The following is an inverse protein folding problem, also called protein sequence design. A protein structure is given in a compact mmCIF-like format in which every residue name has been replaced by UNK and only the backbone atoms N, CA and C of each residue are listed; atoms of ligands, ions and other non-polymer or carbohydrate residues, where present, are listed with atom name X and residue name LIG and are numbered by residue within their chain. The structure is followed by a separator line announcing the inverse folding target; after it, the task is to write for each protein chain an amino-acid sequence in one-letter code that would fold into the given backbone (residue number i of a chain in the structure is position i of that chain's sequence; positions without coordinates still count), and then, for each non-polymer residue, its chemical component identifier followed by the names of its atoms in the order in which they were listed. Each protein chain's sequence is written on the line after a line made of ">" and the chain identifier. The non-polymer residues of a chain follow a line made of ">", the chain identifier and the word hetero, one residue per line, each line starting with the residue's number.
data_IF_947103908674
#
_entry.id   IF_947103908674
#
_cell.length_a   1.000
_cell.length_b   1.000
_cell.length_c   1.000
_cell.angle_alpha   90.00
_cell.angle_beta   90.00
_cell.angle_gamma   90.00
#
_symmetry.space_group_name_H-M   'P 1'
#
loop_
_entity.id
_entity.type
_entity.pdbx_description
1 polymer ?
#
# COMPACT_ATOMS: atom_id res chain seq x y z
N UNK A 1 19.39 -7.62 19.29
CA UNK A 1 19.09 -7.28 18.44
C UNK A 1 20.29 -6.48 17.61
N UNK A 2 20.75 -6.43 16.33
CA UNK A 2 21.53 -4.62 16.06
C UNK A 2 20.95 -4.39 15.57
N UNK A 3 21.25 -3.04 15.47
CA UNK A 3 20.47 -1.90 14.01
C UNK A 3 21.15 -2.60 12.90
N UNK A 4 22.09 -2.91 12.83
CA UNK A 4 21.90 -4.09 11.01
C UNK A 4 20.96 -5.11 10.92
N UNK A 5 20.76 -6.03 11.83
CA UNK A 5 19.40 -6.57 11.27
C UNK A 5 18.04 -6.32 11.38
N UNK A 6 17.59 -4.87 11.86
CA UNK A 6 16.57 -4.24 11.58
C UNK A 6 16.57 -3.59 9.86
N UNK A 7 17.99 -2.88 9.83
CA UNK A 7 17.58 -2.63 8.46
C UNK A 7 17.26 -3.49 7.47
N UNK A 8 18.26 -4.85 7.35
CA UNK A 8 18.03 -5.95 6.91
C UNK A 8 16.74 -6.70 7.15
N UNK A 9 15.96 -6.75 7.28
CA UNK A 9 14.48 -6.81 7.55
C UNK A 9 13.53 -6.01 7.02
N UNK A 10 13.85 -4.72 7.34
CA UNK A 10 13.19 -3.29 6.68
C UNK A 10 13.18 -3.45 5.66
N UNK A 11 14.37 -3.67 4.76
CA UNK A 11 14.82 -4.24 3.18
C UNK A 11 13.88 -5.36 2.52
N UNK A 12 14.10 -6.38 3.13
CA UNK A 12 12.84 -7.54 2.89
C UNK A 12 11.25 -7.11 2.98
N UNK A 13 11.02 -5.83 3.84
CA UNK A 13 9.82 -5.53 4.01
C UNK A 13 9.42 -4.56 2.96
N UNK A 14 10.38 -3.81 2.39
CA UNK A 14 10.04 -3.31 0.88
C UNK A 14 10.01 -3.76 -0.07
N UNK A 15 11.08 -4.66 -0.74
CA UNK A 15 10.88 -5.81 -1.58
C UNK A 15 9.02 -6.33 -1.46
N UNK A 16 8.49 -6.64 -0.17
CA UNK A 16 7.86 -7.35 -0.33
C UNK A 16 6.66 -6.09 -1.21
N UNK A 17 6.51 -4.78 -0.39
CA UNK A 17 6.02 -3.63 -1.05
C UNK A 17 5.98 -3.40 -2.39
N UNK A 18 6.93 -3.92 -3.14
CA UNK A 18 7.25 -4.05 -4.55
C UNK A 18 6.30 -5.33 -5.23
N UNK A 19 6.40 -6.57 -4.15
CA UNK A 19 5.48 -7.41 -4.82
C UNK A 19 4.08 -7.21 -4.70
N UNK A 20 3.56 -6.58 -3.82
CA UNK A 20 2.23 -5.35 -3.75
C UNK A 20 1.92 -4.63 -4.98
N UNK A 21 3.00 -4.17 -5.41
CA UNK A 21 2.62 -3.11 -6.44
C UNK A 21 2.49 -3.92 -7.20
N UNK A 22 3.39 -5.20 -7.93
CA UNK A 22 2.72 -5.65 -8.95
C UNK A 22 1.67 -6.66 -9.00
N UNK A 23 0.98 -6.89 -7.57
CA UNK A 23 0.23 -7.55 -7.08
C UNK A 23 -1.37 -6.76 -7.72
N UNK A 24 -0.78 -5.42 -7.38
CA UNK A 24 -2.12 -3.96 -7.89
C UNK A 24 -1.85 -3.92 -9.68
N UNK A 25 -1.07 -4.10 -10.02
CA UNK A 25 -1.08 -4.87 -11.39
C UNK A 25 -1.85 -5.62 -12.19
N UNK A 26 -1.51 -6.69 -11.85
CA UNK A 26 -2.41 -7.92 -11.82
C UNK A 26 -4.11 -8.30 -11.50
N UNK A 27 -4.39 -7.28 -10.55
CA UNK A 27 -5.74 -6.92 -9.99
C UNK A 27 -6.31 -6.31 -11.12
N UNK A 28 -5.70 -5.40 -11.66
CA UNK A 28 -6.05 -4.26 -13.19
C UNK A 28 -6.49 -5.06 -14.08
N UNK A 29 -5.28 -6.06 -14.56
CA UNK A 29 -5.74 -6.67 -15.81
C UNK A 29 -6.43 -7.54 -15.63
N UNK A 30 -6.87 -8.24 -14.33
CA UNK A 30 -8.33 -9.42 -14.50
C UNK A 30 -9.45 -8.51 -14.22
N UNK A 31 -9.10 -7.27 -14.01
CA UNK A 31 -10.45 -6.50 -13.94
C UNK A 31 -10.90 -5.95 -15.06
N UNK A 32 -10.08 -5.77 -16.14
CA UNK A 32 -10.40 -5.41 -17.74
C UNK A 32 -10.62 -6.86 -18.18
N UNK A 33 -9.88 -8.26 -18.28
CA UNK A 33 -10.33 -9.46 -18.72
C UNK A 33 -12.01 -9.55 -18.15
N UNK A 34 -12.23 -9.49 -16.79
CA UNK A 34 -13.77 -9.37 -16.64
C UNK A 34 -14.68 -8.78 -17.19
N UNK A 35 -14.36 -7.58 -17.54
CA UNK A 35 -14.62 -6.57 -18.15
C UNK A 35 -15.32 -6.53 -19.47
N UNK A 36 -13.95 -7.25 -19.95
CA UNK A 36 -14.37 -7.55 -21.75
C UNK A 36 -14.85 -8.88 -22.13
N UNK A 37 -14.74 -10.08 -21.50
CA UNK A 37 -16.05 -10.72 -21.22
C UNK A 37 -17.24 -10.44 -21.17
N UNK A 38 -18.12 -9.34 -20.34
CA UNK A 38 -19.36 -9.22 -20.15
C UNK A 38 -19.34 -7.58 -20.83
N UNK A 39 -18.98 -7.60 -22.25
CA UNK A 39 -19.33 -6.65 -23.09
C UNK A 39 -19.40 -5.25 -22.06
N UNK A 40 -18.51 -4.95 -21.87
CA UNK A 40 -18.06 -3.90 -20.68
C UNK A 40 -18.85 -3.27 -19.89
N UNK A 41 -19.72 -4.65 -19.52
CA UNK A 41 -20.43 -4.18 -18.13
C UNK A 41 -20.07 -4.45 -16.55
N UNK A 42 -20.01 -3.56 -15.82
CA UNK A 42 -19.39 -3.91 -14.72
C UNK A 42 -20.29 -4.75 -13.45
N UNK A 43 -19.68 -6.16 -13.93
CA UNK A 43 -19.94 -6.87 -12.68
C UNK A 43 -19.51 -6.95 -11.59
N UNK A 44 -19.89 -7.78 -10.68
CA UNK A 44 -19.63 -8.08 -8.97
C UNK A 44 -18.20 -8.38 -9.02
N UNK A 45 -17.31 -9.13 -10.34
CA UNK A 45 -15.91 -9.47 -10.19
C UNK A 45 -15.22 -8.27 -10.31
N UNK A 46 -15.61 -6.94 -11.14
CA UNK A 46 -15.16 -5.97 -11.17
C UNK A 46 -15.10 -5.21 -9.67
N UNK A 47 -15.98 -4.95 -9.08
CA UNK A 47 -16.02 -4.52 -7.54
C UNK A 47 -15.20 -5.58 -7.01
N UNK A 48 -15.26 -6.70 -6.82
CA UNK A 48 -14.36 -7.52 -5.74
C UNK A 48 -12.77 -7.13 -6.42
N UNK A 49 -12.54 -6.97 -7.83
CA UNK A 49 -10.89 -6.54 -7.98
C UNK A 49 -10.67 -4.77 -7.53
N UNK A 50 -12.24 -4.06 -7.47
CA UNK A 50 -12.04 -2.84 -6.73
C UNK A 50 -11.59 -2.91 -5.59
N UNK A 51 -12.32 -3.67 -4.50
CA UNK A 51 -12.09 -3.69 -3.38
C UNK A 51 -10.60 -4.38 -3.19
N UNK A 52 -10.13 -5.33 -3.83
CA UNK A 52 -8.89 -5.57 -3.44
C UNK A 52 -7.54 -5.17 -3.71
N UNK A 53 -7.81 -3.82 -4.93
CA UNK A 53 -6.49 -3.04 -5.37
C UNK A 53 -6.71 -1.81 -4.21
N UNK A 54 -7.54 -1.60 -3.55
CA UNK A 54 -7.80 -0.51 -2.22
C UNK A 54 -7.01 -0.96 -1.36
N UNK A 55 -7.66 -2.59 -1.04
CA UNK A 55 -6.21 -3.27 -0.07
C UNK A 55 -5.08 -3.58 -0.32
N UNK A 56 -4.65 -3.79 -1.10
CA UNK A 56 -3.38 -3.22 -1.41
C UNK A 56 -2.74 -2.14 -1.34
N UNK A 57 -3.59 -0.96 -1.92
CA UNK A 57 -2.97 0.45 -1.53
C UNK A 57 -2.72 1.00 0.09
N UNK A 58 -3.42 0.15 1.12
CA UNK A 58 -3.76 0.51 2.61
C UNK A 58 -2.88 -0.15 2.70
N UNK A 59 -2.34 -1.52 2.28
CA UNK A 59 -1.10 -2.00 3.16
C UNK A 59 0.68 -1.42 2.38
N UNK A 60 0.21 -1.21 0.83
CA UNK A 60 1.13 -0.31 0.71
C UNK A 60 2.08 0.95 1.19
N UNK A 61 0.79 1.59 1.76
CA UNK A 61 0.55 2.93 2.23
C UNK A 61 1.66 2.66 3.83
N UNK A 62 0.42 1.56 4.71
CA UNK A 62 0.80 1.18 5.44
C UNK A 62 2.32 0.26 6.28
N UNK A 63 2.96 0.11 4.84
CA UNK A 63 4.31 -0.75 5.15
C UNK A 63 5.30 0.62 4.81
N UNK A 64 4.58 1.59 3.74
CA UNK A 64 5.82 2.49 3.83
C UNK A 64 5.44 3.45 5.49
N UNK A 65 4.87 3.48 5.81
CA UNK A 65 4.83 4.26 7.43
C UNK A 65 5.56 3.57 8.07
N UNK A 66 5.12 2.69 8.44
CA UNK A 66 6.17 1.29 8.97
C UNK A 66 7.53 1.81 9.10
N UNK A 67 8.15 1.64 7.78
CA UNK A 67 9.26 1.55 7.54
C UNK A 67 9.90 3.05 7.75
N UNK A 68 9.15 4.06 7.52
CA UNK A 68 9.88 6.00 7.83
C UNK A 68 9.68 5.30 9.48
N UNK A 69 8.79 5.12 10.22
CA UNK A 69 8.85 5.22 11.66
C UNK A 69 10.06 4.46 12.12
N UNK A 70 10.45 3.09 11.88
CA UNK A 70 11.79 2.46 12.79
C UNK A 70 12.53 3.19 11.47
N UNK A 71 12.93 3.88 10.80
CA UNK A 71 13.92 4.47 10.71
C UNK A 71 14.04 5.52 11.31
N UNK A 72 13.33 6.39 11.61
CA UNK A 72 13.15 7.75 12.00
C UNK A 72 13.56 6.79 14.12
N UNK A 73 13.20 6.37 14.85
CA UNK A 73 13.06 5.38 15.83
C UNK A 73 14.49 4.70 16.13
N UNK A 74 15.28 4.54 15.18
CA UNK A 74 16.35 3.58 14.96
C UNK A 74 17.61 4.46 15.53
N UNK A 75 16.89 5.60 14.04
CA UNK A 75 17.92 7.17 13.72
C UNK A 75 18.31 7.61 15.31
N UNK A 76 16.98 8.19 15.80
CA UNK A 76 17.26 8.44 17.26
C UNK A 76 18.00 8.03 18.19
N UNK A 77 17.45 6.40 18.39
CA UNK A 77 18.12 4.99 19.23
C UNK A 77 19.80 5.42 19.57
N UNK A 78 20.35 5.35 17.60
CA UNK A 78 21.45 5.74 17.54
C UNK A 78 22.55 6.53 18.30
N UNK A 79 21.94 7.46 18.23
CA UNK A 79 22.75 9.32 18.79
C UNK A 79 22.38 9.16 20.29
N UNK A 80 21.10 8.54 20.95
CA UNK A 80 21.33 8.28 22.05
C UNK A 80 21.63 7.06 22.87
N UNK A 81 22.15 7.12 24.10
CA UNK A 81 22.87 5.82 24.61
C UNK A 81 21.68 4.78 24.71
N UNK A 82 22.68 3.69 25.01
CA UNK A 82 22.45 2.20 25.30
C UNK A 82 20.92 2.25 26.02
N UNK A 83 20.12 3.27 26.71
CA UNK A 83 18.54 3.11 26.90
C UNK A 83 17.59 3.24 26.12
N UNK A 84 17.77 3.95 24.90
CA UNK A 84 16.78 3.94 23.56
C UNK A 84 16.62 2.88 23.24
N UNK A 85 17.70 2.07 22.72
CA UNK A 85 17.18 0.94 22.44
C UNK A 85 16.46 -0.22 22.77
N UNK A 86 16.15 -0.42 24.03
CA UNK A 86 15.51 -0.76 25.17
C UNK A 86 14.30 -0.99 24.99
N UNK A 87 13.80 0.22 24.29
CA UNK A 87 12.34 0.78 24.25
C UNK A 87 12.32 1.19 22.68
N UNK A 88 12.73 0.43 21.94
CA UNK A 88 12.93 0.91 20.63
C UNK A 88 11.61 0.32 19.93
N UNK A 89 10.88 -1.12 20.30
CA UNK A 89 9.95 -1.18 19.97
C UNK A 89 8.77 -0.62 20.50
N UNK A 90 8.88 -0.27 21.80
CA UNK A 90 7.37 0.45 22.29
C UNK A 90 7.15 1.54 21.26
N UNK A 91 8.78 2.47 21.10
CA UNK A 91 8.29 3.87 20.64
C UNK A 91 7.91 3.22 18.62
N UNK A 92 8.39 2.29 18.26
CA UNK A 92 8.02 2.39 16.72
C UNK A 92 6.22 1.71 16.87
N UNK A 93 5.57 1.13 17.77
CA UNK A 93 4.24 0.88 17.98
C UNK A 93 3.51 1.82 18.62
N UNK A 94 3.78 2.11 19.36
CA UNK A 94 3.30 4.07 19.57
C UNK A 94 3.20 5.07 18.45
N UNK A 95 4.67 5.25 18.07
CA UNK A 95 4.41 6.43 16.38
C UNK A 95 3.21 6.00 15.43
N UNK A 96 3.45 4.56 15.22
CA UNK A 96 2.48 3.92 14.19
C UNK A 96 1.18 3.99 14.79
N UNK A 97 0.95 3.23 15.35
CA UNK A 97 -0.44 3.54 15.68
C UNK A 97 -0.89 5.15 16.10
N UNK A 98 -0.53 5.88 16.62
CA UNK A 98 -0.73 7.69 16.40
C UNK A 98 -0.74 7.95 14.72
N UNK A 99 0.27 7.61 14.07
CA UNK A 99 0.46 8.20 12.63
C UNK A 99 -1.00 7.56 11.91
N UNK A 100 -1.43 6.58 12.13
CA UNK A 100 -2.09 5.02 11.33
C UNK A 100 -3.37 5.68 12.02
N UNK A 101 -3.88 6.32 13.14
CA UNK A 101 -4.91 6.73 13.78
C UNK A 101 -5.81 7.80 13.06
N UNK A 102 -4.43 8.59 12.52
CA UNK A 102 -5.12 9.84 11.50
C UNK A 102 -5.20 9.62 10.24
N UNK A 103 -5.20 8.17 9.41
CA UNK A 103 -5.12 8.45 8.31
C UNK A 103 -6.88 7.93 8.03
N UNK A 104 -7.00 8.67 6.83
CA UNK A 104 -8.54 8.19 6.28
C UNK A 104 -8.56 7.09 4.99
N UNK A 105 -9.18 6.14 4.98
CA UNK A 105 -9.53 5.06 4.29
C UNK A 105 -9.82 5.93 2.67
N UNK A 106 -10.06 7.22 2.77
CA UNK A 106 -10.45 7.81 1.36
C UNK A 106 -9.35 8.62 1.07
N UNK A 107 -8.14 8.72 1.18
CA UNK A 107 -6.96 8.66 0.86
C UNK A 107 -6.46 8.05 -0.53
N UNK A 108 -6.65 6.77 -0.11
CA UNK A 108 -6.42 5.70 -0.68
C UNK A 108 -7.04 5.56 -2.19
N UNK A 109 -7.75 6.33 -2.20
CA UNK A 109 -8.76 6.53 -3.74
C UNK A 109 -7.63 7.91 -4.60
N UNK A 110 -6.38 8.24 -3.83
CA UNK A 110 -5.38 9.21 -4.62
C UNK A 110 -3.83 8.34 -4.49
N UNK A 111 -4.17 7.01 -4.59
CA UNK A 111 -2.78 6.17 -4.67
C UNK A 111 -3.04 6.15 -6.26
N UNK A 112 -1.41 6.19 -6.74
CA UNK A 112 -1.44 6.14 -8.44
C UNK A 112 -1.93 4.91 -9.02
N UNK A 113 -1.89 3.52 -8.67
CA UNK A 113 -2.46 2.69 -9.76
C UNK A 113 -3.66 2.40 -8.89
N UNK A 114 -4.52 2.87 -8.12
CA UNK A 114 -5.82 2.84 -7.58
C UNK A 114 -6.92 4.15 -8.71
N UNK A 115 -5.95 5.42 -8.54
CA UNK A 115 -6.19 5.97 -10.07
C UNK A 115 -6.19 5.52 -11.34
N UNK A 116 -5.36 4.70 -11.56
CA UNK A 116 -5.07 4.22 -13.37
C UNK A 116 -6.32 3.22 -13.33
N UNK A 117 -6.80 2.30 -12.01
CA UNK A 117 -7.75 1.11 -12.01
C UNK A 117 -8.40 1.89 -12.79
N UNK A 118 -9.69 2.78 -11.91
CA UNK A 118 -10.82 3.54 -12.11
C UNK A 118 -10.27 4.04 -13.53
N UNK A 119 -9.57 4.80 -13.47
CA UNK A 119 -9.45 5.34 -14.97
C UNK A 119 -9.71 3.90 -15.89
N UNK A 120 -8.92 2.93 -16.07
CA UNK A 120 -9.19 1.89 -17.33
C UNK A 120 -10.62 1.77 -17.31
N UNK A 121 -10.74 0.91 -15.85
CA UNK A 121 -12.78 0.54 -15.92
C UNK A 121 -13.57 1.47 -16.79
N UNK A 122 -13.08 2.92 -16.38
CA UNK A 122 -14.09 4.08 -16.58
C UNK A 122 -14.25 3.99 -18.04
N UNK A 123 -13.23 3.69 -18.68
CA UNK A 123 -12.48 4.22 -20.16
C UNK A 123 -12.89 3.20 -21.25
N UNK A 124 -13.04 2.02 -20.81
CA UNK A 124 -13.67 0.48 -21.31
C UNK A 124 -15.25 0.85 -21.00
N UNK A 125 -15.81 1.45 -19.96
CA UNK A 125 -17.32 1.34 -20.43
C UNK A 125 -17.99 2.32 -20.99
N UNK A 126 -17.39 2.98 -21.27
CA UNK A 126 -18.10 4.47 -22.21
C UNK A 126 -17.21 4.59 -23.20
N UNK A 127 -17.00 3.56 -24.19
CA UNK A 127 -16.42 3.74 -25.07
C UNK A 127 -17.02 4.36 -26.37
N UNK A 128 -18.44 5.13 -26.27
CA UNK A 128 -18.72 6.30 -27.02
C UNK A 128 -18.37 7.65 -26.53
N UNK A 129 -17.71 8.07 -26.23
CA UNK A 129 -16.86 9.10 -26.06
C UNK A 129 -15.97 9.67 -26.79
N UNK A 130 -15.13 8.58 -27.76
CA UNK A 130 -14.09 9.01 -28.95
C UNK A 130 -14.63 8.87 -30.34
N UNK A 131 -15.59 8.78 -30.52
CA UNK A 131 -16.50 9.11 -31.63
C UNK A 131 -16.88 10.76 -32.66
#
# INVERSE_FOLDING_TARGET
>A
MSLSSVHATLTSLKCCQTDIGTGMDIVTNVAMDLLEAQDGEVNPGVKEMEAMILECAKLDREINYFVDIVQQVTTEAATQQSEAMFNLSAKVKERFTERTAKLSDADLHRHQKVVAFKESIKNSVNPALHI
#
